data_IF_774884994878
#
_entry.id   IF_774884994878
#
_cell.length_a   1.000
_cell.length_b   1.000
_cell.length_c   1.000
_cell.angle_alpha   90.00
_cell.angle_beta   90.00
_cell.angle_gamma   90.00
#
_symmetry.space_group_name_H-M   'P 1'
#
loop_
_entity.id
_entity.type
_entity.pdbx_description
1 polymer ?
#
# COMPACT_ATOMS: atom_id res chain seq x y z
N UNK A 1 57.65 -13.70 -49.89
CA UNK A 1 56.40 -13.64 -49.52
C UNK A 1 55.76 -14.25 -50.36
N UNK A 2 54.89 -15.78 -49.80
CA UNK A 2 54.92 -15.99 -48.62
C UNK A 2 54.82 -17.68 -49.19
N UNK A 3 55.56 -18.69 -47.78
CA UNK A 3 54.99 -19.60 -47.55
C UNK A 3 54.47 -20.82 -48.07
N UNK A 4 55.12 -21.78 -48.58
CA UNK A 4 55.07 -23.31 -47.34
C UNK A 4 53.71 -24.15 -47.74
N UNK A 5 53.78 -25.19 -48.61
CA UNK A 5 53.73 -26.55 -47.95
C UNK A 5 52.80 -27.35 -46.84
N UNK A 6 52.17 -28.24 -47.07
CA UNK A 6 52.41 -29.47 -47.28
C UNK A 6 51.65 -30.57 -47.48
N UNK A 7 51.48 -31.32 -48.12
CA UNK A 7 50.73 -32.73 -48.84
C UNK A 7 49.95 -33.59 -47.26
N UNK A 8 49.00 -33.95 -47.62
CA UNK A 8 48.69 -35.16 -47.01
C UNK A 8 48.20 -35.86 -48.40
N UNK A 9 48.05 -36.86 -48.80
CA UNK A 9 47.30 -37.88 -49.67
C UNK A 9 46.43 -38.73 -48.52
N UNK A 10 44.73 -39.39 -48.78
CA UNK A 10 44.04 -40.09 -48.30
C UNK A 10 43.63 -40.86 -49.30
N UNK A 11 43.71 -42.58 -48.27
CA UNK A 11 44.21 -43.89 -48.79
C UNK A 11 42.50 -44.64 -48.49
N UNK A 12 42.49 -45.25 -49.69
CA UNK A 12 41.05 -46.18 -50.28
C UNK A 12 40.92 -47.18 -48.97
N UNK A 13 39.53 -47.38 -48.94
CA UNK A 13 38.23 -48.22 -48.61
C UNK A 13 38.60 -49.52 -47.14
N UNK A 14 37.72 -50.94 -46.96
CA UNK A 14 36.26 -50.72 -46.61
C UNK A 14 35.73 -50.98 -45.64
N UNK A 15 34.09 -51.17 -45.81
CA UNK A 15 33.59 -52.32 -44.83
C UNK A 15 33.68 -52.57 -43.46
N UNK A 16 32.81 -52.31 -42.70
CA UNK A 16 31.63 -53.55 -41.98
C UNK A 16 30.99 -53.15 -41.11
N UNK A 17 29.73 -53.62 -41.40
CA UNK A 17 28.45 -53.58 -40.59
C UNK A 17 29.34 -54.44 -38.88
N UNK A 18 28.32 -53.72 -38.03
CA UNK A 18 28.66 -54.68 -36.67
C UNK A 18 27.67 -53.84 -35.84
N UNK A 19 26.26 -54.99 -35.84
CA UNK A 19 25.16 -54.28 -34.84
C UNK A 19 25.75 -54.43 -33.71
N UNK A 20 25.32 -53.51 -32.88
CA UNK A 20 25.84 -53.66 -31.45
C UNK A 20 24.11 -53.36 -30.43
N UNK A 21 23.62 -53.49 -29.99
CA UNK A 21 22.52 -53.51 -29.30
C UNK A 21 22.94 -52.49 -28.01
N UNK A 22 22.03 -50.94 -27.69
CA UNK A 22 22.72 -50.14 -26.67
C UNK A 22 21.09 -49.75 -25.71
N UNK A 23 20.98 -50.05 -24.59
CA UNK A 23 19.71 -49.86 -24.08
C UNK A 23 19.16 -49.40 -24.03
N UNK A 24 17.56 -48.57 -24.16
CA UNK A 24 16.70 -47.76 -23.81
C UNK A 24 16.81 -47.39 -22.35
N UNK A 25 17.41 -46.26 -21.60
CA UNK A 25 17.58 -45.89 -20.39
C UNK A 25 16.21 -45.10 -19.92
N UNK A 26 15.17 -46.00 -19.60
CA UNK A 26 14.14 -45.13 -18.65
C UNK A 26 14.46 -44.21 -18.00
N UNK A 27 14.29 -43.02 -17.90
CA UNK A 27 14.67 -41.75 -17.12
C UNK A 27 13.52 -41.64 -16.58
N UNK A 28 12.75 -42.47 -15.34
CA UNK A 28 11.71 -42.07 -15.05
C UNK A 28 12.29 -40.45 -13.53
N UNK A 29 11.64 -39.78 -14.42
CA UNK A 29 11.26 -38.27 -13.56
C UNK A 29 10.63 -38.42 -12.23
N UNK A 30 11.61 -38.18 -10.92
CA UNK A 30 10.95 -38.20 -9.81
C UNK A 30 10.36 -36.79 -9.51
N UNK A 31 8.72 -36.62 -9.22
CA UNK A 31 8.81 -35.16 -9.01
C UNK A 31 8.89 -35.33 -7.47
N UNK A 32 9.91 -33.82 -7.49
CA UNK A 32 10.15 -33.15 -5.99
C UNK A 32 9.01 -32.83 -5.52
N UNK A 33 8.38 -33.19 -4.92
CA UNK A 33 7.62 -32.89 -3.86
C UNK A 33 8.22 -31.60 -3.41
N UNK A 34 7.91 -30.65 -3.73
CA UNK A 34 8.47 -29.34 -3.41
C UNK A 34 7.62 -28.82 -2.01
N UNK A 35 7.65 -29.37 -0.63
CA UNK A 35 6.62 -28.97 0.23
C UNK A 35 6.86 -27.29 0.29
N UNK A 36 5.16 -27.19 0.10
CA UNK A 36 4.88 -26.13 0.82
C UNK A 36 5.20 -25.06 1.86
N UNK A 37 5.54 -24.10 2.10
CA UNK A 37 5.85 -23.34 3.15
C UNK A 37 4.85 -23.51 4.35
N UNK A 38 4.47 -23.91 5.06
CA UNK A 38 3.89 -24.06 6.21
C UNK A 38 3.50 -22.46 6.62
N UNK A 39 2.25 -22.28 6.97
CA UNK A 39 1.96 -20.41 7.10
C UNK A 39 1.81 -21.23 8.54
N UNK A 40 1.98 -21.45 9.59
CA UNK A 40 1.15 -21.78 11.01
C UNK A 40 1.14 -21.02 11.61
N UNK A 41 2.11 -19.69 11.64
CA UNK A 41 1.95 -18.46 12.41
C UNK A 41 1.32 -17.64 11.94
N UNK A 42 0.65 -16.98 10.94
CA UNK A 42 0.41 -15.88 10.47
C UNK A 42 -1.63 -16.34 10.53
N UNK A 43 -1.89 -15.21 11.54
CA UNK A 43 -3.68 -14.61 11.82
C UNK A 43 -4.12 -15.37 10.37
N UNK A 44 -4.99 -16.51 10.35
CA UNK A 44 -6.15 -16.66 9.47
C UNK A 44 -7.22 -15.85 9.68
N UNK A 45 -7.31 -15.23 9.96
CA UNK A 45 -7.97 -14.28 10.04
C UNK A 45 -8.34 -12.96 9.66
N UNK A 46 -7.70 -12.23 8.52
CA UNK A 46 -8.28 -11.07 8.03
C UNK A 46 -9.71 -11.59 8.61
N UNK A 47 -10.38 -10.40 8.97
CA UNK A 47 -11.55 -10.02 9.20
C UNK A 47 -12.93 -9.68 8.25
N UNK A 48 -11.96 -8.61 7.03
CA UNK A 48 -12.47 -8.44 6.17
C UNK A 48 -12.34 -8.71 4.69
N UNK A 49 -12.91 -9.36 4.16
CA UNK A 49 -12.68 -9.06 2.64
C UNK A 49 -12.58 -7.57 1.91
N UNK A 50 -13.41 -6.88 2.06
CA UNK A 50 -14.05 -5.66 2.13
C UNK A 50 -13.26 -4.57 2.64
N UNK A 51 -12.31 -3.83 2.59
CA UNK A 51 -12.26 -2.96 3.66
C UNK A 51 -12.83 -1.67 3.37
N UNK A 52 -13.74 -1.17 4.25
CA UNK A 52 -14.60 0.49 4.39
C UNK A 52 -13.48 1.44 4.31
N UNK A 53 -14.18 2.78 3.35
CA UNK A 53 -13.63 3.56 3.01
C UNK A 53 -13.72 4.54 4.21
N UNK A 54 -12.61 5.27 4.94
CA UNK A 54 -12.04 6.18 5.69
C UNK A 54 -11.81 7.20 5.11
N UNK A 55 -12.20 8.48 5.72
CA UNK A 55 -11.40 9.92 4.89
C UNK A 55 -11.61 10.49 6.84
N UNK A 56 -10.58 10.72 7.47
CA UNK A 56 -10.43 11.69 8.64
C UNK A 56 -10.19 12.71 8.56
N UNK A 57 -11.01 13.82 9.08
CA UNK A 57 -11.02 15.72 9.24
C UNK A 57 -10.21 15.53 11.21
N UNK A 58 -9.23 16.13 11.07
CA UNK A 58 -8.35 16.05 12.43
C UNK A 58 -7.88 17.50 13.01
N UNK A 59 -8.08 17.95 14.18
CA UNK A 59 -7.54 19.15 14.46
C UNK A 59 -6.11 18.53 15.39
N UNK A 60 -5.36 17.91 14.54
CA UNK A 60 -4.08 17.17 15.67
C UNK A 60 -3.02 18.09 16.28
N UNK A 61 -2.12 17.77 17.51
CA UNK A 61 -1.64 19.11 18.28
C UNK A 61 -2.61 19.54 19.23
N UNK A 62 -4.14 19.96 18.94
CA UNK A 62 -4.65 20.49 19.95
C UNK A 62 -4.98 19.95 21.04
N UNK A 63 -4.87 18.57 21.24
CA UNK A 63 -5.17 17.64 22.40
C UNK A 63 -4.30 16.37 22.32
N UNK A 64 -3.93 15.61 23.08
CA UNK A 64 -2.87 14.60 22.64
C UNK A 64 -3.65 13.18 21.92
N UNK A 65 -5.15 13.32 22.08
CA UNK A 65 -6.15 12.11 21.74
C UNK A 65 -6.01 11.98 20.36
N UNK A 66 -6.17 12.83 19.58
CA UNK A 66 -5.98 12.54 17.84
C UNK A 66 -4.56 11.89 17.44
N UNK A 67 -3.73 12.19 18.21
CA UNK A 67 -1.98 11.95 18.07
C UNK A 67 -2.26 10.19 18.21
N UNK A 68 -3.02 9.99 19.31
CA UNK A 68 -3.29 8.32 20.00
C UNK A 68 -4.42 7.68 18.94
N UNK A 69 -5.28 8.46 18.71
CA UNK A 69 -6.20 8.04 17.52
C UNK A 69 -6.10 7.99 16.33
N UNK A 70 -4.86 8.30 16.11
CA UNK A 70 -4.15 8.12 14.41
C UNK A 70 -3.32 6.98 14.79
N UNK A 71 -2.39 6.66 16.03
CA UNK A 71 -1.68 5.79 16.11
C UNK A 71 -2.33 4.38 15.95
N UNK A 72 -3.61 4.45 16.94
CA UNK A 72 -4.50 3.36 17.18
C UNK A 72 -4.86 2.96 15.13
N UNK A 73 -5.42 3.97 14.38
CA UNK A 73 -6.09 3.80 13.34
C UNK A 73 -5.06 2.94 12.52
N UNK A 74 -3.63 3.54 12.38
CA UNK A 74 -2.85 2.86 11.71
C UNK A 74 -2.11 1.58 12.02
N UNK A 75 -2.88 1.12 13.55
CA UNK A 75 -2.77 -0.59 13.50
C UNK A 75 -3.57 -1.56 12.96
N UNK A 76 -5.13 -0.42 12.43
CA UNK A 76 -5.85 -1.47 11.80
C UNK A 76 -6.33 -1.02 10.40
N UNK A 77 -4.77 -0.06 9.75
CA UNK A 77 -4.67 0.32 8.32
C UNK A 77 -4.89 -1.21 7.29
N UNK A 78 -4.66 -2.27 7.49
CA UNK A 78 -4.63 -3.54 7.10
C UNK A 78 -6.02 -4.16 6.60
N UNK A 79 -7.01 -3.37 7.52
CA UNK A 79 -8.23 -3.80 7.51
C UNK A 79 -9.29 -2.70 7.26
N UNK A 80 -8.75 -1.27 7.31
CA UNK A 80 -9.45 -0.12 6.88
C UNK A 80 -8.57 0.58 5.69
N UNK A 81 -9.80 0.78 4.96
CA UNK A 81 -9.26 1.58 3.25
C UNK A 81 -9.14 3.17 3.70
N UNK A 82 -8.12 3.25 4.37
CA UNK A 82 -7.70 4.86 4.48
C UNK A 82 -7.57 5.95 3.22
N UNK A 83 -8.45 6.72 3.02
CA UNK A 83 -8.96 7.32 1.70
C UNK A 83 -8.05 8.58 1.97
N UNK A 84 -8.15 9.43 3.36
CA UNK A 84 -7.44 11.11 3.57
C UNK A 84 -7.45 10.98 4.96
N UNK A 85 -6.38 11.66 5.39
CA UNK A 85 -6.02 12.44 6.08
C UNK A 85 -6.08 13.73 6.03
N UNK A 86 -6.89 14.46 6.43
CA UNK A 86 -7.22 16.05 6.72
C UNK A 86 -6.86 16.55 7.89
N UNK A 87 -5.80 17.84 7.75
CA UNK A 87 -5.55 18.77 9.18
C UNK A 87 -6.74 19.47 9.30
N UNK A 88 -7.15 19.97 10.11
CA UNK A 88 -8.56 21.20 9.33
C UNK A 88 -8.21 22.32 11.63
N UNK A 89 -8.85 22.95 11.31
CA UNK A 89 -9.06 23.60 12.83
C UNK A 89 -10.42 22.99 13.28
N UNK A 90 -10.45 23.30 15.12
CA UNK A 90 -11.37 23.51 15.62
C UNK A 90 -12.52 24.80 16.44
N UNK A 91 -13.05 24.41 17.51
CA UNK A 91 -13.29 25.39 18.52
C UNK A 91 -12.20 25.45 19.16
N UNK A 92 -11.32 24.65 19.52
CA UNK A 92 -10.37 24.90 20.32
C UNK A 92 -9.36 25.13 19.71
N UNK A 93 -8.89 24.56 18.30
CA UNK A 93 -7.62 25.24 17.75
C UNK A 93 -8.16 26.26 16.43
N UNK A 94 -8.92 27.25 16.69
CA UNK A 94 -9.27 27.84 15.44
C UNK A 94 -8.92 28.65 14.53
N UNK A 95 -7.31 28.83 14.66
CA UNK A 95 -6.43 29.73 13.24
C UNK A 95 -5.60 28.76 13.11
N UNK A 96 -5.05 27.38 13.30
CA UNK A 96 -4.02 26.96 12.78
C UNK A 96 -4.23 25.37 12.90
N UNK A 97 -3.79 24.99 12.12
CA UNK A 97 -3.70 23.89 11.24
C UNK A 97 -1.85 23.17 11.47
N UNK A 98 -2.02 21.44 11.80
CA UNK A 98 -0.78 20.84 12.24
C UNK A 98 -0.48 19.72 11.20
N UNK A 99 -0.04 20.42 10.35
CA UNK A 99 0.37 19.01 9.46
C UNK A 99 1.55 17.80 9.44
N UNK A 100 2.61 18.69 10.24
CA UNK A 100 3.71 18.35 10.41
C UNK A 100 3.42 16.83 11.68
N UNK A 101 2.73 17.27 11.98
CA UNK A 101 2.32 15.88 13.48
C UNK A 101 1.40 14.53 13.00
N UNK A 102 0.88 14.78 12.16
CA UNK A 102 0.72 13.46 11.24
C UNK A 102 1.65 13.06 10.25
N UNK A 103 2.77 13.78 9.37
CA UNK A 103 3.74 13.47 9.21
C UNK A 103 4.41 12.66 10.33
N UNK A 104 4.68 13.14 11.43
CA UNK A 104 5.60 12.71 12.74
C UNK A 104 5.32 11.09 13.21
N UNK A 105 3.81 11.13 13.50
CA UNK A 105 2.89 9.89 13.61
C UNK A 105 3.28 8.72 12.40
N UNK A 106 3.26 8.89 11.04
CA UNK A 106 3.65 8.54 9.99
C UNK A 106 4.48 8.08 9.99
N UNK A 107 6.04 9.19 10.13
CA UNK A 107 7.21 8.54 10.19
C UNK A 107 7.63 7.26 11.28
N UNK A 108 6.90 7.53 12.48
CA UNK A 108 6.98 6.38 13.22
C UNK A 108 6.55 4.71 12.74
N UNK A 109 5.09 5.09 12.34
CA UNK A 109 5.03 3.78 11.13
C UNK A 109 5.67 3.58 10.59
N UNK A 110 6.35 3.72 9.74
CA UNK A 110 7.40 3.95 8.67
C UNK A 110 8.45 2.89 9.32
N UNK A 111 8.66 3.18 10.44
CA UNK A 111 9.64 2.17 11.18
C UNK A 111 9.27 0.83 11.44
N UNK A 112 7.97 0.63 11.82
CA UNK A 112 7.51 -0.78 12.53
C UNK A 112 6.59 -1.18 11.61
N UNK A 113 6.28 -0.94 9.73
CA UNK A 113 5.48 -1.08 9.08
C UNK A 113 6.03 -2.98 8.77
N UNK A 114 6.66 -2.67 8.50
CA UNK A 114 7.70 -4.23 8.31
C UNK A 114 7.28 -5.51 9.47
N UNK A 115 7.31 -4.87 10.42
CA UNK A 115 6.97 -5.86 11.56
C UNK A 115 5.72 -5.98 11.71
N UNK A 116 4.51 -5.22 11.66
CA UNK A 116 3.58 -5.18 11.47
C UNK A 116 3.15 -6.43 10.22
N UNK A 117 3.46 -5.97 8.50
CA UNK A 117 3.15 -7.05 8.04
C UNK A 117 3.68 -8.28 7.86
N UNK A 118 5.05 -8.84 9.05
CA UNK A 118 5.41 -10.04 9.23
C UNK A 118 4.24 -10.94 10.08
N UNK A 119 3.50 -9.88 10.68
CA UNK A 119 2.10 -10.64 11.50
C UNK A 119 0.66 -10.89 11.02
N UNK A 120 0.84 -11.05 9.19
CA UNK A 120 -0.78 -10.59 8.83
C UNK A 120 -0.30 -11.91 7.56
N UNK A 121 -1.44 -12.14 7.07
CA UNK A 121 -1.61 -13.31 5.60
C UNK A 121 -0.76 -11.68 4.66
N UNK A 122 0.13 -12.75 3.80
CA UNK A 122 0.04 -11.76 2.87
C UNK A 122 -1.25 -11.34 1.56
N UNK A 123 -2.44 -11.95 1.77
CA UNK A 123 -3.11 -10.94 1.01
C UNK A 123 -3.95 -9.54 1.54
N UNK A 124 -3.94 -9.49 3.13
CA UNK A 124 -4.20 -8.62 3.80
C UNK A 124 -2.76 -7.76 4.53
N UNK A 125 -1.98 -7.07 3.55
CA UNK A 125 -0.71 -6.56 4.12
C UNK A 125 -1.50 -5.00 4.96
N UNK A 126 -0.86 -4.23 5.01
CA UNK A 126 -0.64 -2.63 5.99
C UNK A 126 0.02 -1.64 4.42
N UNK A 127 -0.86 -0.64 4.39
CA UNK A 127 -0.41 -0.10 3.19
C UNK A 127 0.75 0.52 3.55
N UNK A 128 1.53 0.80 2.40
CA UNK A 128 3.12 1.69 2.69
C UNK A 128 2.83 2.40 3.41
N UNK A 129 3.97 3.96 3.91
CA UNK A 129 4.39 4.65 4.46
C UNK A 129 3.84 5.77 3.39
N UNK A 130 4.77 5.41 1.97
CA UNK A 130 4.29 6.46 1.02
C UNK A 130 2.53 6.34 0.67
N UNK A 131 1.98 5.70 0.66
CA UNK A 131 0.74 5.29 0.03
C UNK A 131 -0.18 6.04 1.51
N UNK A 132 -0.09 6.32 2.48
CA UNK A 132 -0.61 6.78 3.31
C UNK A 132 -0.09 9.07 3.26
N UNK A 133 1.35 8.82 3.57
CA UNK A 133 1.64 10.07 3.15
C UNK A 133 1.00 11.04 1.88
N UNK A 134 0.71 10.12 1.10
CA UNK A 134 0.35 10.77 -0.58
C UNK A 134 -1.30 11.24 -0.23
N UNK A 135 -2.18 10.69 0.78
CA UNK A 135 -2.97 10.89 1.62
C UNK A 135 -3.34 11.91 2.28
N UNK A 136 -2.33 12.57 2.74
CA UNK A 136 -2.23 13.64 3.98
C UNK A 136 -2.73 15.06 3.16
N UNK A 137 -3.81 15.55 3.62
CA UNK A 137 -4.46 16.79 3.03
C UNK A 137 -3.81 18.36 4.22
N UNK A 138 -4.68 19.27 3.87
CA UNK A 138 -4.48 20.29 4.38
C UNK A 138 -6.26 21.24 4.09
N UNK A 139 -6.89 21.36 5.26
CA UNK A 139 -7.66 22.70 5.26
C UNK A 139 -6.97 23.80 5.56
N UNK A 140 -8.53 24.74 5.74
CA UNK A 140 -7.44 26.23 5.72
C UNK A 140 -7.58 26.52 7.30
N UNK A 141 -6.58 27.15 7.74
CA UNK A 141 -6.42 27.98 9.28
C UNK A 141 -7.35 29.07 9.22
N UNK A 142 -8.69 28.99 9.38
CA UNK A 142 -9.74 29.55 9.74
C UNK A 142 -11.18 28.73 10.39
N UNK A 143 -11.40 28.93 11.09
CA UNK A 143 -12.17 28.11 11.74
C UNK A 143 -13.85 28.35 11.19
N UNK A 144 -14.44 27.13 11.16
CA UNK A 144 -15.61 26.79 10.58
C UNK A 144 -16.20 27.69 9.54
N UNK A 145 -17.54 28.06 9.41
CA UNK A 145 -17.88 28.49 8.15
C UNK A 145 -16.95 29.91 7.00
N UNK A 146 -15.64 30.11 7.99
CA UNK A 146 -15.26 31.23 7.01
C UNK A 146 -14.25 30.54 6.21
N UNK A 147 -14.73 29.60 6.01
CA UNK A 147 -13.68 29.15 5.14
C UNK A 147 -14.62 29.21 3.96
N UNK A 148 -15.62 28.47 3.48
CA UNK A 148 -16.73 28.88 2.40
C UNK A 148 -16.68 29.58 2.01
N UNK A 149 -16.16 31.36 2.38
CA UNK A 149 -15.93 32.38 1.62
C UNK A 149 -14.59 32.30 0.69
N UNK A 150 -13.84 31.14 0.84
CA UNK A 150 -12.46 30.67 0.63
C UNK A 150 -12.31 30.03 -0.77
N UNK A 151 -11.26 29.77 -1.66
CA UNK A 151 -11.12 28.87 -2.82
C UNK A 151 -11.03 27.48 -2.04
N UNK A 152 -11.76 26.10 -2.72
CA UNK A 152 -11.36 24.71 -2.18
C UNK A 152 -10.41 24.57 -1.67
N UNK A 153 -9.91 24.10 -0.34
CA UNK A 153 -8.71 23.37 0.49
C UNK A 153 -8.40 22.21 -0.32
N UNK A 154 -6.89 21.71 -0.12
CA UNK A 154 -6.98 20.28 -0.66
C UNK A 154 -7.47 19.61 -0.03
N UNK A 155 -8.01 19.76 0.89
CA UNK A 155 -8.63 18.84 2.16
C UNK A 155 -9.70 18.40 1.32
N UNK A 156 -10.66 19.37 1.38
CA UNK A 156 -11.71 19.27 0.07
C UNK A 156 -11.72 19.06 -1.03
N UNK A 157 -10.86 19.01 -1.85
CA UNK A 157 -11.13 18.72 -3.35
C UNK A 157 -10.41 17.33 -2.86
N UNK A 158 -9.58 16.43 -2.25
CA UNK A 158 -9.46 15.57 -2.00
C UNK A 158 -10.53 14.63 -1.59
N UNK A 159 -11.53 15.18 -0.68
CA UNK A 159 -12.52 14.49 0.02
C UNK A 159 -13.53 14.15 -1.37
N UNK A 160 -14.08 15.49 -1.82
CA UNK A 160 -14.78 15.59 -3.19
C UNK A 160 -14.57 14.00 -4.27
N UNK A 161 -13.23 13.95 -4.33
CA UNK A 161 -12.37 13.27 -5.44
C UNK A 161 -12.70 12.03 -4.52
N UNK A 162 -12.85 11.65 -3.68
CA UNK A 162 -13.25 10.59 -2.98
C UNK A 162 -14.43 10.20 -2.98
N UNK A 163 -15.36 10.84 -2.63
CA UNK A 163 -16.80 10.85 -2.19
C UNK A 163 -17.34 10.42 -3.91
N UNK A 164 -16.79 10.99 -4.51
CA UNK A 164 -16.84 10.84 -6.16
C UNK A 164 -16.71 9.26 -6.80
N UNK A 165 -15.63 8.75 -6.10
CA UNK A 165 -16.24 7.07 -6.48
C UNK A 165 -16.51 5.70 -4.93
N UNK A 166 -17.27 6.27 -4.25
CA UNK A 166 -17.97 5.94 -3.71
C UNK A 166 -19.22 5.61 -4.14
N UNK A 167 -20.03 4.77 -3.80
CA UNK A 167 -21.06 3.61 -3.86
C UNK A 167 -21.90 3.32 -3.01
N UNK A 168 -23.85 2.86 -2.90
CA UNK A 168 -23.95 3.09 -1.94
C UNK A 168 -23.50 1.45 -1.43
N UNK A 169 -22.97 0.06 -2.20
CA UNK A 169 -22.52 -0.87 -1.63
C UNK A 169 -21.03 -0.29 -0.58
N UNK A 170 -20.44 0.88 -1.67
CA UNK A 170 -19.19 1.25 -0.54
C UNK A 170 -18.82 2.44 0.01
N UNK A 171 -19.39 2.78 1.22
CA UNK A 171 -19.56 4.60 0.94
C UNK A 171 -18.56 5.02 1.83
N UNK A 172 -18.19 5.90 1.43
CA UNK A 172 -16.76 6.94 2.68
C UNK A 172 -17.97 6.83 3.59
N UNK A 173 -16.87 6.62 4.46
CA UNK A 173 -17.42 6.97 6.03
C UNK A 173 -16.47 8.37 6.41
N UNK A 174 -16.91 9.50 6.50
CA UNK A 174 -15.96 10.69 6.91
C UNK A 174 -16.25 10.80 8.29
N UNK A 175 -15.14 10.83 9.28
CA UNK A 175 -14.69 10.69 10.37
C UNK A 175 -14.55 12.16 10.88
N UNK A 176 -15.05 13.17 12.05
CA UNK A 176 -14.50 14.19 12.06
C UNK A 176 -14.16 14.23 13.76
N UNK A 177 -12.70 14.29 13.65
CA UNK A 177 -12.42 14.47 15.05
C UNK A 177 -12.10 15.81 15.76
N UNK A 178 -11.79 16.63 14.45
CA UNK A 178 -11.88 18.29 15.35
C UNK A 178 -12.92 18.99 14.98
N UNK A 179 -12.23 19.93 13.76
CA UNK A 179 -13.66 21.08 13.15
C UNK A 179 -14.32 20.21 11.71
N UNK A 180 -15.72 20.76 11.27
CA UNK A 180 -16.24 19.82 10.25
C UNK A 180 -15.81 20.62 8.34
N UNK A 181 -15.14 21.74 8.55
CA UNK A 181 -15.00 22.91 7.93
C UNK A 181 -14.25 22.22 5.89
N UNK A 182 -13.77 21.51 6.27
CA UNK A 182 -13.53 20.72 4.86
C UNK A 182 -14.98 19.75 4.79
N UNK A 183 -15.26 19.11 5.55
CA UNK A 183 -16.53 18.85 4.79
C UNK A 183 -18.17 19.93 4.42
N UNK A 184 -17.83 20.43 4.81
CA UNK A 184 -18.76 21.77 4.38
C UNK A 184 -18.42 22.75 3.15
N UNK A 185 -16.91 22.52 2.90
CA UNK A 185 -16.59 23.08 2.00
C UNK A 185 -16.37 22.18 0.58
N UNK A 186 -16.81 20.82 0.82
CA UNK A 186 -16.42 19.70 0.18
C UNK A 186 -18.15 19.75 -0.10
N UNK A 187 -19.47 19.54 0.60
CA UNK A 187 -20.80 19.80 0.36
C UNK A 187 -20.87 21.06 0.06
N UNK A 188 -20.20 21.81 0.06
CA UNK A 188 -20.92 23.26 -0.66
C UNK A 188 -20.89 23.47 -2.40
N UNK A 189 -19.69 22.39 -2.95
CA UNK A 189 -19.26 22.66 -4.24
C UNK A 189 -20.20 21.62 -5.13
#
# INVERSE_FOLDING_TARGET
>A
MDLTASAALNYTMPNMFSQLVGAFALFTALPSAQAAPSHDKQCSTSRTEHKRRLFVLTDISNEPDDQMSLVRLLTYANEIDIQGISVTTSTWMPDKIDYESVVGVLDGYKKVVNNLNANVPSHAPYPSYKYLLDRVHKGHPVYGRKSLNMSLSDGAKALVKTADKASVDDPLTVSVWGGSAILAEALQH
#
